data_IF_820480149664
#
_entry.id   IF_820480149664
#
_cell.length_a   1.000
_cell.length_b   1.000
_cell.length_c   1.000
_cell.angle_alpha   90.00
_cell.angle_beta   90.00
_cell.angle_gamma   90.00
#
_symmetry.space_group_name_H-M   'P 1'
#
loop_
_entity.id
_entity.type
_entity.pdbx_description
1 polymer ?
#
# COMPACT_ATOMS: atom_id res chain seq x y z
N UNK A 1 -16.73 13.88 -0.95
CA UNK A 1 -15.57 13.41 -0.89
C UNK A 1 -15.07 13.36 -2.13
N UNK A 2 -13.80 14.25 -2.18
CA UNK A 2 -13.57 14.16 -3.84
C UNK A 2 -12.35 12.77 -3.65
N UNK A 3 -12.70 11.78 -4.66
CA UNK A 3 -12.04 10.60 -4.97
C UNK A 3 -10.48 10.80 -4.58
N UNK A 4 -9.45 10.51 -3.70
CA UNK A 4 -8.03 10.32 -4.09
C UNK A 4 -7.80 9.11 -4.48
N UNK A 5 -6.38 9.31 -5.07
CA UNK A 5 -5.92 7.95 -5.65
C UNK A 5 -5.30 7.30 -4.64
N UNK A 6 -5.00 6.24 -4.31
CA UNK A 6 -4.40 5.00 -3.56
C UNK A 6 -3.48 4.35 -4.11
N UNK A 7 -2.08 4.68 -3.81
CA UNK A 7 -1.34 3.37 -4.25
C UNK A 7 -0.49 3.10 -3.18
N UNK A 8 -0.24 1.63 -2.84
CA UNK A 8 1.30 1.04 -2.26
C UNK A 8 2.46 0.54 -3.42
N UNK A 9 3.33 1.41 -2.84
CA UNK A 9 4.59 0.19 -3.65
C UNK A 9 5.25 -0.67 -3.05
N UNK A 10 6.08 -1.41 -2.79
CA UNK A 10 6.73 -2.21 -1.84
C UNK A 10 8.17 -2.61 -2.64
N UNK A 11 9.65 -2.65 -1.64
CA UNK A 11 10.74 -3.12 -2.08
C UNK A 11 11.40 -4.37 -0.81
N UNK A 12 11.16 -5.37 -1.32
CA UNK A 12 12.15 -6.41 -0.75
C UNK A 12 13.31 -6.13 -0.64
N UNK A 13 13.92 -5.43 1.28
CA UNK A 13 15.04 -5.58 1.48
C UNK A 13 16.09 -6.19 1.44
N UNK A 14 16.16 -7.99 1.04
CA UNK A 14 16.71 -8.67 0.81
C UNK A 14 17.19 -8.64 -0.77
N UNK A 15 16.23 -9.04 -1.64
CA UNK A 15 16.56 -8.78 -2.98
C UNK A 15 16.79 -7.84 -3.74
N UNK A 16 15.92 -6.62 -3.01
CA UNK A 16 15.84 -5.28 -3.38
C UNK A 16 14.67 -5.39 -4.79
N UNK A 17 14.13 -6.02 -5.08
CA UNK A 17 12.70 -6.58 -5.71
C UNK A 17 11.68 -5.41 -5.69
N UNK A 18 11.75 -4.71 -6.24
CA UNK A 18 10.26 -3.45 -6.19
C UNK A 18 8.90 -3.71 -7.52
N UNK A 19 7.78 -3.69 -6.43
CA UNK A 19 6.25 -4.09 -6.73
C UNK A 19 5.30 -2.96 -6.25
N UNK A 20 4.61 -2.99 -7.56
CA UNK A 20 3.06 -2.04 -6.81
C UNK A 20 2.14 -2.95 -6.79
N UNK A 21 1.64 -3.10 -5.49
CA UNK A 21 1.44 -3.87 -4.68
C UNK A 21 -0.46 -3.23 -4.97
N UNK A 22 -0.68 -2.22 -5.20
CA UNK A 22 -2.19 -1.52 -5.29
C UNK A 22 -2.18 -0.21 -5.98
N UNK A 23 -3.18 -0.37 -6.60
CA UNK A 23 -3.62 1.12 -6.83
C UNK A 23 -5.07 1.04 -7.11
N UNK A 24 -5.83 1.74 -6.72
CA UNK A 24 -6.85 1.94 -6.48
C UNK A 24 -7.32 2.88 -5.99
N UNK A 25 -8.49 3.41 -5.96
CA UNK A 25 -9.35 4.86 -5.11
C UNK A 25 -10.01 4.55 -3.79
N UNK A 26 -9.57 5.96 -2.88
CA UNK A 26 -9.96 5.62 -1.68
C UNK A 26 -11.98 5.58 -1.81
N UNK A 27 -12.26 5.08 -1.06
CA UNK A 27 -14.00 5.04 -0.43
C UNK A 27 -13.88 5.79 0.33
N UNK A 28 -15.64 5.34 0.85
CA UNK A 28 -16.05 6.38 2.31
C UNK A 28 -15.26 5.64 3.32
N UNK A 29 -16.27 6.67 4.69
CA UNK A 29 -16.46 5.43 5.99
C UNK A 29 -16.62 3.97 5.81
N UNK A 30 -15.56 2.76 6.69
CA UNK A 30 -15.86 1.95 7.10
C UNK A 30 -15.39 1.55 8.37
N UNK A 31 -16.29 0.82 9.11
CA UNK A 31 -15.47 0.37 10.42
C UNK A 31 -15.06 1.34 11.43
N UNK A 32 -15.28 2.59 11.72
CA UNK A 32 -14.86 3.80 12.54
C UNK A 32 -13.42 4.19 11.84
N UNK A 33 -13.09 4.03 10.45
CA UNK A 33 -12.18 5.00 9.97
C UNK A 33 -12.34 5.63 9.23
N UNK A 34 -12.26 7.08 9.21
CA UNK A 34 -13.02 8.01 8.07
C UNK A 34 -13.06 8.03 6.37
N UNK A 35 -11.79 6.91 5.91
CA UNK A 35 -12.13 6.07 4.52
C UNK A 35 -11.64 4.93 4.42
N UNK A 36 -11.63 4.20 3.96
CA UNK A 36 -11.28 2.78 3.42
C UNK A 36 -10.64 2.57 2.20
N UNK A 37 -9.47 1.25 1.81
CA UNK A 37 -10.02 0.75 0.24
C UNK A 37 -9.31 -1.25 0.81
N UNK A 38 -10.54 -1.60 0.55
CA UNK A 38 -10.10 -2.98 1.01
C UNK A 38 -8.90 -3.36 -0.88
N UNK A 39 -8.00 -4.06 -0.17
CA UNK A 39 -7.09 -4.52 -1.24
C UNK A 39 -6.58 -5.81 -0.99
N UNK A 40 -6.00 -6.24 -2.02
CA UNK A 40 -5.58 -7.41 -2.04
C UNK A 40 -3.97 -7.52 -2.63
N UNK A 41 -2.83 -7.87 -1.66
CA UNK A 41 -1.37 -8.13 -2.28
C UNK A 41 -0.80 -9.11 -2.80
N UNK A 42 -0.25 -9.00 -3.19
CA UNK A 42 0.65 -10.37 -3.99
C UNK A 42 1.90 -9.96 -3.94
N UNK A 43 2.74 -10.53 -3.08
CA UNK A 43 4.46 -10.61 -3.10
C UNK A 43 5.22 -11.81 -3.96
N UNK A 44 5.74 -11.16 -4.87
CA UNK A 44 6.84 -12.50 -5.05
C UNK A 44 7.52 -13.10 -4.55
N UNK A 45 7.91 -12.54 -3.55
CA UNK A 45 8.53 -13.24 -2.45
C UNK A 45 8.61 -13.38 -1.22
N UNK A 46 9.04 -13.92 -0.40
CA UNK A 46 9.28 -14.12 1.04
C UNK A 46 10.24 -12.80 1.95
N UNK A 47 10.23 -12.58 2.72
CA UNK A 47 11.33 -11.55 3.64
C UNK A 47 10.51 -10.05 3.68
N UNK A 48 11.11 -9.34 3.95
CA UNK A 48 10.82 -7.65 4.58
C UNK A 48 10.51 -7.04 3.66
N UNK A 49 9.41 -6.81 3.25
CA UNK A 49 9.61 -5.44 2.41
C UNK A 49 8.82 -4.04 3.39
N UNK A 50 9.80 -2.95 2.84
CA UNK A 50 9.24 -1.49 2.39
C UNK A 50 8.34 -0.96 2.04
N UNK A 51 7.29 -0.66 2.58
CA UNK A 51 6.19 -0.32 1.59
C UNK A 51 5.72 0.77 1.61
N UNK A 52 5.62 1.84 0.51
CA UNK A 52 5.45 3.04 0.77
C UNK A 52 4.12 3.33 0.22
N UNK A 53 3.30 4.01 0.77
CA UNK A 53 1.72 4.25 0.93
C UNK A 53 1.85 5.49 0.30
N UNK A 54 0.73 5.86 -0.71
CA UNK A 54 0.55 7.22 -0.99
C UNK A 54 -0.58 7.37 -1.49
N UNK A 55 -0.79 9.13 -1.33
CA UNK A 55 -2.78 8.91 -0.65
C UNK A 55 -2.63 10.89 -2.22
N UNK A 56 -3.48 10.50 -3.14
CA UNK A 56 -3.71 11.20 -3.50
C UNK A 56 -2.35 12.00 -4.65
N UNK A 57 -1.67 10.95 -4.82
CA UNK A 57 0.07 11.68 -5.05
C UNK A 57 1.31 11.97 -4.58
N UNK A 58 0.89 11.67 -3.28
CA UNK A 58 1.19 11.84 -2.31
C UNK A 58 1.83 10.85 -1.23
N UNK A 59 3.42 10.90 -0.84
CA UNK A 59 3.30 10.16 -0.13
C UNK A 59 3.17 10.34 1.74
N UNK A 60 2.35 9.48 1.98
CA UNK A 60 1.56 9.39 2.79
C UNK A 60 2.33 9.55 4.25
N UNK A 61 2.68 7.02 4.25
CA UNK A 61 3.55 6.85 5.51
C UNK A 61 4.70 5.64 4.71
N UNK A 62 5.26 5.06 5.03
CA UNK A 62 6.39 4.23 5.24
C UNK A 62 6.31 3.02 6.30
N UNK A 63 5.77 1.75 5.69
CA UNK A 63 5.93 0.75 6.75
C UNK A 63 6.23 -0.32 6.17
N UNK A 64 7.22 -1.37 7.46
CA UNK A 64 7.47 -2.31 7.09
C UNK A 64 6.57 -3.57 7.35
N UNK A 65 6.57 -4.66 6.25
CA UNK A 65 5.53 -6.04 6.48
C UNK A 65 7.05 -7.41 6.51
N UNK A 66 6.72 -8.34 6.97
CA UNK A 66 7.22 -9.66 7.06
C UNK A 66 5.75 -10.72 6.10
N UNK A 67 6.55 -10.65 4.96
CA UNK A 67 5.80 -12.45 4.59
C UNK A 67 6.76 -13.16 4.22
N UNK A 68 5.70 -14.31 4.62
CA UNK A 68 5.86 -15.74 4.81
C UNK A 68 5.76 -16.58 3.89
#
# INVERSE_FOLDING_TARGET
>A
MKKKDFKVTGVNLDTNDEETLVTSTIAGPNNGADAHVPSIMNFPSEGVWELSVFVGGELFEKMSVEVL
#
